data_IF_236346938982
#
_entry.id   IF_236346938982
#
_cell.length_a   1.000
_cell.length_b   1.000
_cell.length_c   1.000
_cell.angle_alpha   90.00
_cell.angle_beta   90.00
_cell.angle_gamma   90.00
#
_symmetry.space_group_name_H-M   'P 1'
#
loop_
_entity.id
_entity.type
_entity.pdbx_description
1 polymer ?
#
# COMPACT_ATOMS: atom_id res chain seq x y z
N UNK A 1 -28.66 -10.32 -2.10
CA UNK A 1 -28.04 -9.37 -0.85
C UNK A 1 -27.16 -9.01 -1.24
N UNK A 2 -26.45 -7.91 -1.26
CA UNK A 2 -25.12 -6.72 -1.75
C UNK A 2 -24.40 -6.56 -0.61
N UNK A 3 -23.34 -7.22 -0.95
CA UNK A 3 -21.77 -7.16 0.26
C UNK A 3 -21.00 -7.12 -0.34
N UNK A 4 -20.28 -5.82 0.79
CA UNK A 4 -19.21 -5.04 0.74
C UNK A 4 -17.83 -5.81 1.67
N UNK A 5 -16.46 -5.81 1.19
CA UNK A 5 -15.75 -6.24 1.99
C UNK A 5 -14.37 -5.09 2.33
N UNK A 6 -14.80 -5.18 3.63
CA UNK A 6 -13.72 -4.34 4.30
C UNK A 6 -12.74 -5.20 5.09
N UNK A 7 -11.15 -5.49 4.50
CA UNK A 7 -10.02 -6.40 5.04
C UNK A 7 -8.71 -6.01 4.79
N UNK A 8 -7.90 -6.29 5.44
CA UNK A 8 -6.58 -5.75 5.57
C UNK A 8 -5.67 -6.02 4.52
N UNK A 9 -4.39 -5.32 4.08
CA UNK A 9 -3.66 -4.98 2.95
C UNK A 9 -3.44 -6.88 2.31
N UNK A 10 -3.07 -7.69 3.08
CA UNK A 10 -2.74 -9.05 2.94
C UNK A 10 -3.67 -9.79 2.25
N UNK A 11 -4.66 -9.59 3.32
CA UNK A 11 -5.81 -10.84 2.80
C UNK A 11 -6.73 -10.09 1.72
N UNK A 12 -6.46 -8.65 1.29
CA UNK A 12 -7.18 -8.20 0.33
C UNK A 12 -6.98 -9.12 -0.91
N UNK A 13 -5.79 -9.27 -1.45
CA UNK A 13 -5.69 -10.54 -2.39
C UNK A 13 -6.42 -11.64 -2.78
N UNK A 14 -6.80 -12.39 -1.54
CA UNK A 14 -7.45 -13.66 -1.40
C UNK A 14 -9.16 -13.03 -1.66
N UNK A 15 -9.75 -11.75 -1.51
CA UNK A 15 -10.95 -11.07 -1.66
C UNK A 15 -11.76 -10.94 -3.15
N UNK A 16 -10.18 -10.94 -3.82
CA UNK A 16 -10.43 -10.42 -5.31
C UNK A 16 -11.29 -11.39 -6.20
N UNK A 17 -11.08 -12.49 -5.57
CA UNK A 17 -12.30 -13.79 -6.09
C UNK A 17 -13.89 -13.45 -6.05
N UNK A 18 -14.12 -12.60 -5.37
CA UNK A 18 -15.36 -12.60 -4.79
C UNK A 18 -16.07 -11.28 -5.16
N UNK A 19 -14.89 -10.82 -5.77
CA UNK A 19 -15.31 -9.13 -6.58
C UNK A 19 -15.47 -9.55 -7.94
N UNK A 20 -14.44 -10.70 -8.55
CA UNK A 20 -15.10 -10.87 -10.01
C UNK A 20 -15.96 -11.59 -10.43
N UNK A 21 -16.18 -12.45 -9.43
CA UNK A 21 -17.32 -13.53 -9.45
C UNK A 21 -18.51 -12.62 -9.28
N UNK A 22 -18.78 -11.19 -8.63
CA UNK A 22 -19.83 -10.40 -8.46
C UNK A 22 -20.77 -10.90 -7.03
N UNK A 23 -19.74 -11.93 -6.32
CA UNK A 23 -20.64 -11.98 -4.70
C UNK A 23 -20.38 -10.94 -3.63
N UNK A 24 -19.31 -10.23 -4.09
CA UNK A 24 -19.12 -8.76 -3.24
C UNK A 24 -19.49 -7.57 -4.71
N UNK A 25 -19.39 -6.23 -3.76
CA UNK A 25 -20.22 -4.86 -4.72
C UNK A 25 -18.63 -3.97 -4.89
N UNK A 26 -17.81 -4.62 -3.64
CA UNK A 26 -16.61 -3.64 -3.14
C UNK A 26 -16.13 -4.11 -2.22
N UNK A 27 -14.41 -3.66 -2.46
CA UNK A 27 -13.47 -3.55 -0.89
C UNK A 27 -13.16 -2.59 -1.04
N UNK A 28 -12.44 -2.22 0.31
CA UNK A 28 -11.96 -1.45 1.15
C UNK A 28 -10.62 -2.23 1.84
N UNK A 29 -9.75 -2.22 0.84
CA UNK A 29 -8.55 -3.23 1.60
C UNK A 29 -7.33 -2.00 2.02
N UNK A 30 -7.13 -2.71 3.10
CA UNK A 30 -6.12 -2.45 3.96
C UNK A 30 -5.89 -0.91 4.34
N UNK A 31 -4.88 -0.12 4.01
CA UNK A 31 -4.36 1.45 4.31
C UNK A 31 -5.42 2.26 3.29
N UNK A 32 -4.87 1.54 2.20
CA UNK A 32 -5.27 2.33 1.02
C UNK A 32 -6.65 2.22 0.90
N UNK A 33 -7.43 1.22 0.89
CA UNK A 33 -9.24 1.42 0.91
C UNK A 33 -9.11 2.39 1.88
N UNK A 34 -8.40 2.17 3.30
CA UNK A 34 -9.24 3.46 4.16
C UNK A 34 -8.63 5.04 3.70
N UNK A 35 -7.69 5.13 3.13
CA UNK A 35 -7.09 6.67 2.86
C UNK A 35 -7.91 6.95 0.93
N UNK A 36 -8.34 6.12 0.79
CA UNK A 36 -9.15 6.18 -0.31
C UNK A 36 -11.16 6.88 0.22
N UNK A 37 -11.36 6.39 0.97
CA UNK A 37 -12.14 6.32 1.70
C UNK A 37 -11.92 7.79 2.59
N UNK A 38 -11.28 8.18 3.13
CA UNK A 38 -11.01 9.41 3.61
C UNK A 38 -10.94 10.46 2.50
N UNK A 39 -10.41 10.46 1.38
CA UNK A 39 -10.57 11.25 0.32
C UNK A 39 -11.74 11.72 -0.22
N UNK A 40 -12.68 10.47 0.18
CA UNK A 40 -14.00 10.43 -0.57
C UNK A 40 -14.56 11.40 0.66
N UNK A 41 -14.77 10.94 1.60
CA UNK A 41 -15.76 11.90 2.65
C UNK A 41 -14.96 13.56 2.22
N UNK A 42 -13.54 13.69 2.50
CA UNK A 42 -13.07 15.12 1.79
C UNK A 42 -13.57 15.50 0.90
N UNK A 43 -13.94 15.08 -0.01
CA UNK A 43 -14.12 15.62 -1.66
C UNK A 43 -15.91 16.06 -1.09
N UNK A 44 -16.80 15.44 -0.30
CA UNK A 44 -17.87 15.57 -0.47
C UNK A 44 -18.20 16.70 0.64
N UNK A 45 -16.80 17.39 1.31
CA UNK A 45 -17.01 18.24 2.49
C UNK A 45 -17.68 17.60 3.73
N UNK A 46 -17.73 16.38 4.22
CA UNK A 46 -18.03 15.75 5.15
C UNK A 46 -17.03 15.13 6.38
N UNK A 47 -15.85 15.62 5.82
CA UNK A 47 -15.06 14.82 6.76
C UNK A 47 -14.20 16.04 7.37
N UNK A 48 -14.33 15.87 8.86
CA UNK A 48 -13.81 17.17 9.90
C UNK A 48 -12.30 16.71 10.79
N UNK A 49 -12.06 15.46 10.12
CA UNK A 49 -11.11 14.69 11.00
C UNK A 49 -9.93 14.74 10.36
N UNK A 50 -8.89 14.06 11.53
CA UNK A 50 -7.37 13.80 10.51
C UNK A 50 -7.57 12.55 9.89
N UNK A 51 -6.57 12.92 8.62
CA UNK A 51 -6.62 11.77 7.65
C UNK A 51 -5.47 10.81 7.60
N UNK A 52 -5.72 9.93 9.37
CA UNK A 52 -4.48 9.03 9.64
C UNK A 52 -4.35 8.26 8.89
N UNK A 53 -5.49 7.81 7.87
CA UNK A 53 -5.09 6.58 7.16
C UNK A 53 -4.08 7.28 6.09
N UNK A 54 -4.40 8.59 5.42
CA UNK A 54 -3.72 9.28 4.45
C UNK A 54 -2.23 9.65 5.03
N UNK A 55 -2.03 9.62 5.89
CA UNK A 55 -1.05 10.04 6.80
C UNK A 55 -0.28 8.69 6.64
N UNK A 56 -0.62 8.21 7.16
CA UNK A 56 0.19 6.44 7.45
C UNK A 56 0.63 5.98 5.53
N UNK A 57 -0.29 6.80 4.75
CA UNK A 57 0.23 5.99 3.10
C UNK A 57 1.33 6.53 3.19
N UNK A 58 1.84 8.15 3.56
CA UNK A 58 3.00 8.65 3.40
C UNK A 58 3.84 8.05 4.05
N UNK A 59 3.50 7.79 5.12
CA UNK A 59 4.92 6.88 5.99
C UNK A 59 5.67 5.86 4.72
N UNK A 60 4.31 5.14 4.55
CA UNK A 60 4.80 3.57 3.52
C UNK A 60 5.44 4.64 2.61
N UNK A 61 5.08 5.06 2.04
CA UNK A 61 6.14 5.75 0.66
C UNK A 61 7.29 6.28 0.76
N UNK A 62 7.91 6.79 2.05
CA UNK A 62 9.18 7.34 2.37
C UNK A 62 9.62 5.88 2.91
N UNK A 63 9.34 5.31 3.28
CA UNK A 63 9.77 3.76 3.56
C UNK A 63 10.39 3.17 2.54
N UNK A 64 9.39 2.93 1.40
CA UNK A 64 9.53 2.21 0.10
C UNK A 64 10.96 2.75 -0.64
N UNK A 65 11.14 4.09 -0.45
CA UNK A 65 12.05 4.71 -1.49
C UNK A 65 13.45 4.92 -0.56
N UNK A 66 13.28 4.43 0.97
CA UNK A 66 14.67 4.39 1.76
C UNK A 66 14.89 3.04 1.72
N UNK A 67 13.95 1.90 1.43
CA UNK A 67 14.61 0.31 0.84
C UNK A 67 15.14 0.00 -0.79
N UNK A 68 14.65 1.16 -1.42
CA UNK A 68 14.91 1.37 -2.95
C UNK A 68 16.46 1.88 -2.69
N UNK A 69 16.76 2.55 -1.65
CA UNK A 69 18.32 3.38 -2.15
C UNK A 69 18.92 2.43 -1.28
N UNK A 70 18.98 1.76 0.44
CA UNK A 70 19.47 0.46 0.77
C UNK A 70 19.92 -0.66 -0.14
N UNK A 71 19.03 -0.82 -1.23
CA UNK A 71 19.42 -2.02 -1.80
C UNK A 71 20.74 -1.14 -3.35
N UNK A 72 20.45 -0.28 -3.67
CA UNK A 72 21.06 0.23 -4.76
C UNK A 72 22.50 0.24 -3.93
N UNK A 73 22.70 0.63 -3.18
CA UNK A 73 23.82 1.23 -1.97
C UNK A 73 24.72 -0.32 -2.03
N UNK A 74 23.59 -1.34 -1.40
CA UNK A 74 24.00 -2.54 -1.24
C UNK A 74 24.71 -3.63 -2.44
N UNK A 75 23.38 -3.22 -3.58
CA UNK A 75 24.72 -3.86 -4.76
C UNK A 75 25.60 -2.92 -4.85
N UNK A 76 25.70 -1.68 -5.36
CA UNK A 76 27.31 -1.05 -5.64
C UNK A 76 28.36 -1.85 -4.61
N UNK A 77 28.14 -1.99 -3.19
CA UNK A 77 29.10 -2.63 -2.15
C UNK A 77 29.51 -3.61 -3.20
N UNK A 78 28.66 -4.95 -3.23
CA UNK A 78 28.84 -5.78 -3.71
C UNK A 78 29.44 -5.87 -4.98
N UNK A 79 29.15 -5.32 -5.97
CA UNK A 79 30.46 -5.06 -7.18
C UNK A 79 31.56 -4.96 -6.76
N UNK A 80 32.08 -3.37 -6.18
CA UNK A 80 32.85 -3.14 -6.18
C UNK A 80 33.73 -3.89 -5.35
N UNK A 81 33.08 -4.57 -3.93
CA UNK A 81 33.71 -6.24 -3.79
C UNK A 81 34.32 -7.09 -4.37
N UNK A 82 33.15 -7.64 -5.12
CA UNK A 82 33.27 -8.51 -6.24
C UNK A 82 34.48 -8.28 -7.03
N UNK A 83 34.40 -7.23 -7.49
CA UNK A 83 36.09 -6.77 -8.82
C UNK A 83 37.37 -6.83 -7.69
N UNK A 84 36.77 -6.26 -6.89
CA UNK A 84 38.53 -6.42 -5.81
C UNK A 84 39.13 -7.91 -5.60
N UNK A 85 38.17 -8.96 -5.14
CA UNK A 85 38.07 -10.09 -4.73
C UNK A 85 38.62 -11.32 -6.18
N UNK A 86 37.97 -10.27 -7.54
CA UNK A 86 38.08 -11.20 -9.11
C UNK A 86 39.58 -10.57 -9.41
N UNK A 87 40.69 -10.11 -8.90
CA UNK A 87 41.81 -9.98 -9.05
C UNK A 87 42.86 -10.40 -8.54
#
# INVERSE_FOLDING_TARGET
MKMGIGTTAVSAAEYYSYLQSKQAIGMLGGLKGAAEYEHLLDKKNVYGGRKDASIGMDAQSSAHIFFIILIILGNIAYFVKKRKEGK
#
